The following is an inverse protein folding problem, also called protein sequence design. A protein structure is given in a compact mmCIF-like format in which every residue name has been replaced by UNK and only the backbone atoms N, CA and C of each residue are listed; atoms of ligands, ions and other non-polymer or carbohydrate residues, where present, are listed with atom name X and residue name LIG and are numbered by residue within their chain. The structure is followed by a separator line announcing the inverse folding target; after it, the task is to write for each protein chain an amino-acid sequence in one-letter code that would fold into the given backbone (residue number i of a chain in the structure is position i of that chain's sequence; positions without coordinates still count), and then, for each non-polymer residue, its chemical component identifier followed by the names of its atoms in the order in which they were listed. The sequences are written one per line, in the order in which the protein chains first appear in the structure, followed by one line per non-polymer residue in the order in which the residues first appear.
data_IF_409436819929
#
_entry.id   IF_409436819929
#
_cell.length_a   1.000
_cell.length_b   1.000
_cell.length_c   1.000
_cell.angle_alpha   90.00
_cell.angle_beta   90.00
_cell.angle_gamma   90.00
#
_symmetry.space_group_name_H-M   'P 1'
#
loop_
_entity.id
_entity.type
_entity.pdbx_description
1 polymer ?
#
# COMPACT_ATOMS: atom_id res chain seq x y z
N UNK A 1 -13.53 -6.33 -12.00
CA UNK A 1 -14.37 -6.36 -10.88
C UNK A 1 -14.50 -5.09 -10.45
N UNK A 2 -15.88 -4.74 -9.74
CA UNK A 2 -16.50 -3.35 -9.22
C UNK A 2 -16.00 -3.69 -7.94
N UNK A 3 -15.75 -2.33 -7.52
CA UNK A 3 -14.58 -1.64 -6.01
C UNK A 3 -16.10 -1.45 -5.59
N UNK A 4 -16.15 -1.67 -3.93
CA UNK A 4 -17.57 -1.47 -3.25
C UNK A 4 -17.41 0.00 -3.27
N UNK A 5 -18.38 0.77 -3.04
CA UNK A 5 -18.26 2.12 -2.52
C UNK A 5 -17.72 2.53 -1.80
N UNK A 6 -17.23 1.64 -0.39
CA UNK A 6 -16.44 2.20 0.53
C UNK A 6 -14.64 1.95 0.16
N UNK A 7 -14.61 1.56 -0.85
CA UNK A 7 -12.94 1.14 -1.00
C UNK A 7 -12.83 2.71 -1.91
N UNK A 8 -13.74 2.75 -2.89
CA UNK A 8 -14.33 4.01 -3.87
C UNK A 8 -13.83 5.15 -2.60
N UNK A 9 -14.95 5.34 -2.25
CA UNK A 9 -14.93 6.55 -1.15
C UNK A 9 -13.23 6.79 -0.47
N UNK A 10 -13.07 5.89 -0.26
CA UNK A 10 -11.15 5.74 1.05
C UNK A 10 -10.26 6.16 -0.62
N UNK A 11 -10.36 5.17 -1.04
CA UNK A 11 -9.61 6.00 -2.25
C UNK A 11 -9.07 7.48 -2.86
N UNK A 12 -10.71 7.60 -2.92
CA UNK A 12 -10.79 9.31 -3.35
C UNK A 12 -10.80 10.66 -1.91
N UNK A 13 -10.30 9.83 -0.84
CA UNK A 13 -9.87 10.75 0.72
C UNK A 13 -8.52 10.82 0.80
N UNK A 14 -8.58 12.40 1.18
CA UNK A 14 -7.52 12.56 1.72
C UNK A 14 -6.62 11.70 2.50
N UNK A 15 -7.11 10.45 3.29
CA UNK A 15 -5.94 10.26 4.09
C UNK A 15 -5.75 9.19 3.09
N UNK A 16 -6.43 8.58 2.16
CA UNK A 16 -5.54 7.80 0.50
C UNK A 16 -4.33 8.46 0.42
N UNK A 17 -5.10 9.88 -0.46
CA UNK A 17 -3.87 10.54 -0.86
C UNK A 17 -2.38 10.44 0.06
N UNK A 18 -2.52 10.56 1.52
CA UNK A 18 -1.15 11.26 2.70
C UNK A 18 -1.00 9.59 2.18
N UNK A 19 -1.48 8.70 3.02
CA UNK A 19 -1.18 7.19 2.66
C UNK A 19 -0.12 7.18 1.08
N UNK A 20 -0.21 7.35 0.40
CA UNK A 20 0.28 6.88 -0.86
C UNK A 20 1.40 7.58 -1.03
N UNK A 21 1.77 9.07 -0.78
CA UNK A 21 2.77 9.79 -0.45
C UNK A 21 3.68 8.97 0.36
N UNK A 22 3.20 8.50 1.60
CA UNK A 22 4.05 7.69 2.44
C UNK A 22 4.49 6.74 1.54
N UNK A 23 3.52 5.73 0.86
CA UNK A 23 3.89 4.48 0.49
C UNK A 23 4.92 4.87 -1.15
N UNK A 24 5.21 5.86 -1.85
CA UNK A 24 5.97 6.59 -2.56
C UNK A 24 6.67 6.63 -2.51
N UNK A 25 7.02 7.24 -0.67
CA UNK A 25 8.61 7.88 -0.38
C UNK A 25 9.52 6.53 0.05
N UNK A 26 8.81 5.49 0.54
CA UNK A 26 9.57 4.24 0.45
C UNK A 26 9.77 3.48 -0.52
N UNK A 27 9.10 3.34 -1.61
CA UNK A 27 10.13 3.14 -3.01
C UNK A 27 11.68 3.87 -2.89
N UNK A 28 11.35 4.72 -2.90
CA UNK A 28 12.27 5.77 -3.52
C UNK A 28 13.81 5.76 -2.09
N UNK A 29 13.21 5.38 -1.16
CA UNK A 29 14.16 5.48 0.01
C UNK A 29 14.79 4.12 0.25
N UNK A 30 16.23 4.12 0.03
CA UNK A 30 17.07 2.48 0.08
C UNK A 30 17.41 1.89 1.23
N UNK A 31 16.33 2.15 2.46
CA UNK A 31 16.53 1.52 3.41
C UNK A 31 15.07 0.69 3.52
N UNK A 32 14.56 0.79 2.36
CA UNK A 32 13.28 -0.23 2.52
C UNK A 32 13.48 -1.01 1.33
N UNK A 33 12.78 -2.33 1.28
CA UNK A 33 12.63 -3.54 0.32
C UNK A 33 11.43 -3.46 -0.45
N UNK A 34 11.07 -2.92 -1.55
CA UNK A 34 10.18 -2.37 -2.13
C UNK A 34 9.94 -3.27 -3.15
N UNK A 35 10.77 -3.95 -3.11
CA UNK A 35 10.61 -4.48 -4.93
C UNK A 35 9.35 -5.20 -5.17
N UNK A 36 8.84 -4.75 -6.46
CA UNK A 36 7.39 -4.95 -7.23
C UNK A 36 7.63 -6.60 -7.14
N UNK A 37 6.47 -7.05 -6.68
CA UNK A 37 6.23 -8.62 -7.01
C UNK A 37 5.15 -9.42 -7.55
N UNK A 38 5.48 -10.33 -8.32
CA UNK A 38 4.80 -11.28 -9.42
C UNK A 38 3.51 -11.66 -8.86
N UNK A 39 2.49 -10.95 -9.19
CA UNK A 39 0.94 -11.25 -8.63
C UNK A 39 0.69 -12.11 -9.70
N UNK A 40 0.08 -13.61 -10.22
CA UNK A 40 -0.70 -14.07 -10.96
C UNK A 40 -2.06 -14.01 -11.29
N UNK A 41 -2.85 -13.92 -10.01
CA UNK A 41 -4.21 -13.01 -9.35
C UNK A 41 -4.29 -11.42 -10.36
N UNK A 42 -2.79 -10.54 -10.25
CA UNK A 42 -3.13 -9.30 -11.16
C UNK A 42 -2.81 -9.61 -12.19
N UNK A 43 -2.48 -10.82 -13.02
CA UNK A 43 -1.82 -11.13 -14.45
C UNK A 43 -0.56 -10.24 -14.51
N UNK A 44 0.37 -9.88 -13.67
CA UNK A 44 1.44 -9.37 -13.96
C UNK A 44 2.36 -8.84 -12.23
N UNK A 45 3.51 -7.92 -12.69
CA UNK A 45 3.99 -7.52 -11.39
C UNK A 45 2.82 -6.45 -10.79
N UNK A 46 2.43 -6.46 -9.32
CA UNK A 46 2.01 -5.64 -8.83
C UNK A 46 2.96 -4.56 -8.27
N UNK A 47 2.81 -3.58 -8.53
CA UNK A 47 3.36 -2.42 -7.90
C UNK A 47 3.49 -2.70 -6.06
N UNK A 48 4.32 -2.21 -5.23
CA UNK A 48 4.30 -1.66 -3.84
C UNK A 48 2.99 -0.99 -3.70
N UNK A 49 3.11 0.17 -4.14
CA UNK A 49 2.30 1.49 -3.82
C UNK A 49 1.09 0.72 -4.24
N UNK A 50 0.27 0.21 -5.19
CA UNK A 50 -0.42 -0.47 -5.86
C UNK A 50 -1.53 -1.38 -4.62
N UNK A 51 -0.10 -2.47 -4.78
CA UNK A 51 -1.01 -3.62 -3.33
C UNK A 51 -1.33 -3.23 -2.32
N UNK A 52 -0.88 -2.36 -1.62
CA UNK A 52 -1.17 -1.38 -0.22
C UNK A 52 -2.17 -0.55 -0.71
N UNK A 53 -2.66 0.19 -1.25
CA UNK A 53 -3.51 0.72 -1.85
C UNK A 53 -4.70 0.40 -2.13
N UNK A 54 -4.49 -1.26 -2.44
CA UNK A 54 -5.47 -2.24 -3.13
C UNK A 54 -6.13 -2.59 -1.29
N UNK A 55 -5.25 -3.30 -0.90
CA UNK A 55 -5.06 -3.68 0.59
C UNK A 55 -6.09 -2.55 1.54
N UNK A 56 -5.38 -2.08 1.52
CA UNK A 56 -6.33 -0.92 2.51
C UNK A 56 -7.82 -0.02 1.90
N UNK A 57 -7.98 -0.12 0.80
CA UNK A 57 -9.30 -0.27 0.01
C UNK A 57 -10.14 -1.05 0.80
N UNK A 58 -9.60 -2.36 0.98
CA UNK A 58 -10.67 -3.34 0.96
C UNK A 58 -10.66 -3.61 2.10
N UNK A 59 -10.40 -2.88 3.36
CA UNK A 59 -9.89 -3.51 4.97
C UNK A 59 -10.13 -1.25 5.19
N UNK A 60 -11.23 -1.24 5.50
CA UNK A 60 -11.12 0.21 5.62
C UNK A 60 -11.90 0.75 7.23
N UNK A 61 -11.38 -0.54 7.93
CA UNK A 61 -11.63 -0.74 9.27
C UNK A 61 -10.26 -0.90 10.17
N UNK A 62 -9.56 -0.97 9.04
CA UNK A 62 -7.94 -1.28 9.89
C UNK A 62 -7.73 0.47 9.67
N UNK A 63 -6.69 0.59 11.24
CA UNK A 63 -5.88 1.82 11.81
C UNK A 63 -4.56 2.32 10.45
N UNK A 64 -4.70 2.52 9.43
CA UNK A 64 -3.31 2.79 8.16
C UNK A 64 -2.36 3.04 8.75
N UNK A 65 -2.23 3.70 10.13
CA UNK A 65 -1.24 4.64 10.83
C UNK A 65 -0.14 3.15 11.84
N UNK A 66 -1.38 2.10 12.45
CA UNK A 66 -0.70 1.07 12.67
C UNK A 66 0.24 0.18 11.24
N UNK A 67 -0.64 -0.02 10.47
CA UNK A 67 -0.50 -0.63 9.45
C UNK A 67 0.81 -0.42 8.44
N UNK A 68 0.79 1.24 8.42
CA UNK A 68 1.98 1.76 8.02
C UNK A 68 3.42 1.67 8.38
N UNK A 69 3.38 1.63 9.71
CA UNK A 69 4.25 1.35 10.90
C UNK A 69 4.79 -0.05 10.77
N UNK A 70 3.95 -0.83 11.02
CA UNK A 70 4.43 -2.21 10.75
C UNK A 70 5.09 -2.82 9.44
N UNK A 71 4.50 -1.66 8.26
CA UNK A 71 5.05 -2.37 6.96
C UNK A 71 6.47 -1.68 6.57
N UNK A 72 6.63 -0.15 7.11
CA UNK A 72 8.15 0.00 7.37
C UNK A 72 9.02 -0.92 8.45
N UNK A 73 8.76 -1.28 9.30
CA UNK A 73 9.63 -2.34 10.02
C UNK A 73 9.47 -3.83 9.43
N UNK A 74 8.81 -3.93 8.35
CA UNK A 74 8.43 -5.53 7.40
C UNK A 74 9.92 -4.84 6.01
N UNK A 75 9.47 -4.14 6.14
CA UNK A 75 10.67 -3.73 4.39
C UNK A 75 11.70 -3.19 5.05
N UNK A 76 12.07 -2.72 5.80
CA UNK A 76 13.41 -2.07 6.71
C UNK A 76 14.43 -3.02 5.78
N UNK A 77 15.58 -2.87 5.25
CA UNK A 77 16.52 -3.51 5.17
C UNK A 77 17.42 -3.71 6.99
N UNK A 78 17.42 -4.79 7.09
CA UNK A 78 18.32 -5.16 8.22
C UNK A 78 20.30 -5.25 7.58
N UNK A 79 20.97 -4.35 8.33
CA UNK A 79 22.48 -4.97 8.23
C UNK A 79 22.64 -6.11 8.60
#
# INVERSE_FOLDING_TARGET
MTKSLSAQRFLDSKEAKEIREILNNMMTDPEFNTKSMYSPAAGGNVLFVDKHMEYLSQHTTLNASHYLSNLRLMTRVRE
#
